data_IF_650329224422
#
_entry.id   IF_650329224422
#
_cell.length_a   1.000
_cell.length_b   1.000
_cell.length_c   1.000
_cell.angle_alpha   90.00
_cell.angle_beta   90.00
_cell.angle_gamma   90.00
#
_symmetry.space_group_name_H-M   'P 1'
#
loop_
_entity.id
_entity.type
_entity.pdbx_description
1 polymer ?
#
# COMPACT_ATOMS: atom_id res chain seq x y z
N UNK A 1 -27.17 6.15 -45.49
CA UNK A 1 -27.77 5.04 -43.87
C UNK A 1 -26.10 4.38 -43.64
N UNK A 2 -26.34 3.11 -44.70
CA UNK A 2 -24.94 2.14 -43.51
C UNK A 2 -24.21 2.56 -43.72
N UNK A 3 -23.20 4.01 -44.18
CA UNK A 3 -21.99 4.30 -44.31
C UNK A 3 -21.87 5.04 -42.96
N UNK A 4 -22.75 5.62 -42.13
CA UNK A 4 -22.78 6.51 -41.17
C UNK A 4 -22.88 5.46 -39.83
N UNK A 5 -23.78 4.53 -39.74
CA UNK A 5 -23.22 3.47 -38.97
C UNK A 5 -22.30 2.63 -38.89
N UNK A 6 -21.44 2.57 -40.09
CA UNK A 6 -19.83 1.90 -39.68
C UNK A 6 -19.11 2.70 -39.01
N UNK A 7 -19.07 4.36 -39.43
CA UNK A 7 -18.14 5.14 -38.76
C UNK A 7 -18.20 5.54 -37.44
N UNK A 8 -19.87 5.44 -36.72
CA UNK A 8 -20.08 5.73 -35.54
C UNK A 8 -19.82 4.28 -34.90
N UNK A 9 -19.56 2.96 -35.17
CA UNK A 9 -19.40 1.64 -34.73
C UNK A 9 -17.85 1.68 -34.75
N UNK A 10 -16.79 1.81 -35.56
CA UNK A 10 -15.41 2.20 -35.41
C UNK A 10 -15.14 3.60 -34.18
N UNK A 11 -15.61 4.79 -33.94
CA UNK A 11 -15.47 5.44 -32.97
C UNK A 11 -15.89 5.11 -31.56
N UNK A 12 -16.46 3.78 -31.65
CA UNK A 12 -16.90 3.69 -30.73
C UNK A 12 -16.23 2.33 -30.08
N UNK A 13 -15.63 1.53 -31.14
CA UNK A 13 -14.91 0.95 -30.75
C UNK A 13 -12.85 1.43 -30.64
N UNK A 14 -12.83 2.52 -30.89
CA UNK A 14 -11.46 2.88 -30.58
C UNK A 14 -11.64 3.61 -29.26
N UNK A 15 -12.76 3.99 -29.11
CA UNK A 15 -12.75 4.85 -27.41
C UNK A 15 -12.80 3.33 -26.55
N UNK A 16 -12.84 2.74 -26.75
CA UNK A 16 -12.99 1.40 -25.86
C UNK A 16 -11.35 0.41 -25.54
N UNK A 17 -10.56 1.13 -26.62
CA UNK A 17 -9.10 0.67 -26.72
C UNK A 17 -8.55 1.55 -25.75
N UNK A 18 -8.72 2.32 -25.36
CA UNK A 18 -7.78 3.54 -24.78
C UNK A 18 -8.27 3.79 -23.17
N UNK A 19 -7.75 2.67 -22.53
CA UNK A 19 -7.79 2.65 -21.05
C UNK A 19 -6.74 2.65 -20.72
N UNK A 20 -6.05 3.62 -20.51
CA UNK A 20 -5.06 4.32 -20.11
C UNK A 20 -4.00 3.50 -18.68
N UNK A 21 -3.06 2.69 -18.70
CA UNK A 21 -3.29 2.13 -17.55
C UNK A 21 -3.47 3.19 -16.46
N UNK A 22 -4.22 3.11 -14.99
CA UNK A 22 -4.24 4.21 -14.50
C UNK A 22 -3.69 4.13 -12.97
N UNK A 23 -2.41 5.15 -12.94
CA UNK A 23 -1.34 4.66 -11.61
C UNK A 23 -2.51 5.01 -10.54
N UNK A 24 -2.02 3.63 -10.02
CA UNK A 24 -2.71 3.63 -8.55
C UNK A 24 -2.64 5.01 -7.59
N UNK A 25 -3.67 5.66 -6.54
CA UNK A 25 -3.31 6.64 -6.10
C UNK A 25 -3.99 5.93 -4.58
N UNK A 26 -2.84 6.94 -3.72
CA UNK A 26 -3.48 6.42 -2.23
C UNK A 26 -4.92 6.29 -1.90
N UNK A 27 -5.56 7.34 -2.27
CA UNK A 27 -7.39 7.45 -2.08
C UNK A 27 -7.22 7.92 -0.89
N UNK A 28 -8.55 8.48 -0.50
CA UNK A 28 -9.22 9.24 0.64
C UNK A 28 -9.48 7.63 1.25
N UNK A 29 -8.99 7.31 2.64
CA UNK A 29 -9.24 6.52 3.57
C UNK A 29 -9.01 6.66 5.12
N UNK A 30 -9.62 5.85 5.63
CA UNK A 30 -9.28 5.36 7.25
C UNK A 30 -9.29 4.01 7.66
N UNK A 31 -8.31 3.87 8.60
CA UNK A 31 -8.23 2.65 9.13
C UNK A 31 -7.84 2.24 10.26
N UNK A 32 -8.28 1.93 11.55
CA UNK A 32 -8.48 1.42 12.87
C UNK A 32 -6.65 1.29 13.08
N UNK A 33 -6.15 2.06 14.30
CA UNK A 33 -4.84 1.18 14.60
C UNK A 33 -5.09 0.26 15.86
N UNK A 34 -4.45 -0.77 15.43
CA UNK A 34 -4.13 -1.50 16.45
C UNK A 34 -4.01 -1.74 17.66
N UNK A 35 -4.86 -2.01 18.85
CA UNK A 35 -4.31 -1.80 19.98
C UNK A 35 -4.68 -0.54 20.91
N UNK A 36 -5.06 0.56 19.95
CA UNK A 36 -5.63 1.96 20.23
C UNK A 36 -6.61 2.45 20.01
N UNK A 37 -7.11 3.69 20.62
CA UNK A 37 -8.43 4.19 19.76
C UNK A 37 -8.53 5.05 18.87
N UNK A 38 -7.03 5.03 18.28
CA UNK A 38 -7.67 6.23 17.14
C UNK A 38 -7.55 5.45 15.48
N UNK A 39 -8.11 6.34 14.44
CA UNK A 39 -7.91 5.97 13.19
C UNK A 39 -6.61 6.69 12.85
N UNK A 40 -6.30 5.70 11.72
CA UNK A 40 -4.96 6.53 10.64
C UNK A 40 -5.64 7.10 9.31
N UNK A 41 -6.00 8.14 9.15
CA UNK A 41 -6.31 8.68 7.87
C UNK A 41 -5.04 9.10 6.78
N UNK A 42 -5.50 8.45 5.58
CA UNK A 42 -4.31 8.60 4.41
C UNK A 42 -4.59 10.48 4.44
N UNK A 43 -5.53 11.20 4.37
CA UNK A 43 -5.48 12.78 4.39
C UNK A 43 -4.87 13.23 5.28
N UNK A 44 -3.88 12.88 6.55
CA UNK A 44 -3.03 13.49 7.60
C UNK A 44 -1.54 13.53 6.74
N UNK A 45 -1.34 12.93 5.53
CA UNK A 45 -0.46 13.15 5.14
C UNK A 45 -0.20 13.81 3.64
N UNK A 46 -1.04 14.41 3.26
CA UNK A 46 -0.69 15.59 1.95
C UNK A 46 0.13 16.02 1.95
N UNK A 47 1.23 15.94 1.30
CA UNK A 47 2.50 16.39 0.87
C UNK A 47 3.50 15.60 1.37
N UNK A 48 3.19 14.46 1.96
CA UNK A 48 4.21 13.76 2.53
C UNK A 48 4.66 12.38 1.97
N UNK A 49 5.20 11.81 1.60
CA UNK A 49 5.54 10.26 0.99
C UNK A 49 5.17 9.34 1.94
N UNK A 50 4.34 8.06 1.28
CA UNK A 50 3.77 7.38 2.19
C UNK A 50 3.98 5.88 1.76
N UNK A 51 4.89 5.18 2.43
CA UNK A 51 4.69 3.70 2.35
C UNK A 51 3.80 2.78 3.02
N UNK A 52 2.99 2.08 2.89
CA UNK A 52 2.03 0.71 3.17
C UNK A 52 1.92 -0.32 2.80
N UNK A 53 2.59 -0.98 3.65
CA UNK A 53 2.74 -2.88 3.06
C UNK A 53 1.16 -3.59 3.86
N UNK A 54 0.95 -4.22 3.17
CA UNK A 54 -0.26 -4.99 3.43
C UNK A 54 0.20 -6.38 3.70
N UNK A 55 -0.39 -6.78 4.92
CA UNK A 55 0.40 -7.74 5.48
C UNK A 55 -1.29 -8.94 6.12
N UNK A 56 -0.50 -9.72 6.47
CA UNK A 56 -1.78 -10.93 7.49
C UNK A 56 -0.95 -11.12 8.83
N UNK A 57 -1.47 -11.40 9.66
CA UNK A 57 -0.93 -11.72 10.96
C UNK A 57 -1.08 -13.56 10.82
N UNK A 58 -0.96 -14.05 9.46
CA UNK A 58 -1.14 -15.55 9.63
C UNK A 58 -0.03 -15.65 8.30
N UNK A 59 0.44 -14.30 7.67
CA UNK A 59 1.30 -14.90 6.62
C UNK A 59 2.71 -15.21 7.06
N UNK A 60 3.28 -16.21 6.87
CA UNK A 60 4.33 -16.24 7.59
C UNK A 60 5.76 -15.29 6.43
N UNK A 61 5.37 -14.97 5.02
CA UNK A 61 6.58 -13.93 4.50
C UNK A 61 6.05 -12.56 5.01
N UNK A 62 4.89 -12.33 5.61
CA UNK A 62 5.05 -11.07 6.30
C UNK A 62 5.43 -10.98 7.25
N UNK A 63 5.44 -11.76 7.87
CA UNK A 63 6.59 -11.64 9.31
C UNK A 63 8.03 -11.47 9.29
N UNK A 64 8.58 -12.32 8.02
CA UNK A 64 10.05 -11.87 7.37
C UNK A 64 10.03 -10.24 6.88
N UNK A 65 9.26 -10.06 6.38
CA UNK A 65 9.46 -8.97 6.21
C UNK A 65 9.66 -7.71 7.24
N UNK A 66 8.83 -7.87 8.66
CA UNK A 66 8.32 -6.58 9.46
C UNK A 66 10.01 -6.43 9.64
N UNK A 67 11.21 -7.04 9.72
CA UNK A 67 12.37 -6.52 10.48
C UNK A 67 12.88 -5.04 9.22
N UNK A 68 12.51 -5.23 7.90
CA UNK A 68 12.65 -4.37 6.83
C UNK A 68 11.81 -3.45 6.66
N UNK A 69 10.65 -3.57 7.29
CA UNK A 69 9.73 -1.95 7.14
C UNK A 69 9.90 -1.81 8.67
N UNK A 70 10.62 -2.42 9.68
CA UNK A 70 10.82 -1.37 11.02
C UNK A 70 12.21 -0.45 10.43
N UNK A 71 12.93 -1.41 10.00
CA UNK A 71 14.31 -0.38 9.31
C UNK A 71 13.92 0.21 8.71
N UNK A 72 12.97 0.56 8.12
CA UNK A 72 12.80 1.69 7.05
C UNK A 72 12.21 2.24 7.84
N UNK A 73 11.18 2.60 8.89
CA UNK A 73 10.88 3.27 9.82
C UNK A 73 11.74 4.09 10.47
N UNK A 74 12.72 3.09 11.24
CA UNK A 74 13.96 3.88 12.20
C UNK A 74 14.45 4.70 10.80
N UNK A 75 14.80 4.89 9.58
CA UNK A 75 15.66 5.56 9.02
C UNK A 75 14.61 6.64 8.16
N UNK A 76 13.87 6.54 8.06
CA UNK A 76 12.84 7.65 7.20
C UNK A 76 11.67 8.18 7.77
N UNK A 77 11.38 7.43 9.07
CA UNK A 77 10.34 8.01 9.46
C UNK A 77 9.25 9.32 9.78
N UNK A 78 10.65 10.11 10.01
CA UNK A 78 10.52 11.71 9.64
C UNK A 78 10.06 12.13 9.14
N UNK A 79 10.50 11.79 7.44
CA UNK A 79 10.22 12.16 5.93
C UNK A 79 8.93 11.51 5.35
N UNK A 80 8.70 10.30 5.88
CA UNK A 80 7.91 9.28 5.37
C UNK A 80 7.04 8.86 6.22
N UNK A 81 5.49 8.65 5.88
CA UNK A 81 4.74 8.04 6.84
C UNK A 81 5.08 6.38 6.46
N UNK A 82 4.98 6.12 7.32
CA UNK A 82 5.11 4.13 6.98
C UNK A 82 4.00 3.63 8.00
N UNK A 83 3.63 2.92 7.47
CA UNK A 83 2.28 1.98 7.82
C UNK A 83 2.02 0.49 7.35
N UNK A 84 1.88 -0.39 8.47
CA UNK A 84 1.45 -1.81 8.12
C UNK A 84 -0.38 -2.17 8.15
N UNK A 85 -0.59 -2.25 7.46
CA UNK A 85 -2.18 -2.51 7.09
C UNK A 85 -2.19 -3.97 6.57
N UNK A 86 -3.18 -4.38 8.11
CA UNK A 86 -3.22 -6.24 8.36
C UNK A 86 -4.85 -6.11 7.60
N UNK A 87 -4.54 -7.30 7.09
CA UNK A 87 -5.97 -7.47 6.48
C UNK A 87 -6.96 -7.95 8.01
N UNK A 88 -6.69 -8.58 9.48
CA UNK A 88 -7.39 -8.96 10.13
C UNK A 88 -8.24 -7.83 10.31
N UNK A 89 -9.48 -8.65 10.47
CA UNK A 89 -10.43 -7.57 10.85
C UNK A 89 -10.57 -7.62 12.98
N UNK A 90 -9.90 -9.02 13.47
CA UNK A 90 -9.48 -8.41 14.63
C UNK A 90 -8.43 -8.16 15.11
N UNK A 91 -8.58 -6.74 16.15
CA UNK A 91 -7.10 -5.86 16.37
C UNK A 91 -6.19 -6.93 17.60
N UNK A 92 -6.70 -7.82 17.98
CA UNK A 92 -6.20 -8.78 18.92
C UNK A 92 -4.86 -9.74 18.33
N UNK A 93 -5.23 -9.85 16.81
CA UNK A 93 -4.24 -10.97 16.25
C UNK A 93 -3.02 -10.33 15.93
N UNK A 94 -3.69 -8.95 15.08
CA UNK A 94 -2.62 -8.11 14.83
C UNK A 94 -1.16 -7.78 15.83
N UNK A 95 -1.93 -7.23 16.94
CA UNK A 95 -1.01 -7.03 18.66
C UNK A 95 -0.72 -8.21 18.74
N UNK A 96 -1.28 -9.34 18.68
CA UNK A 96 -0.20 -10.29 19.10
C UNK A 96 0.70 -10.89 18.63
N UNK A 97 0.71 -10.58 17.02
CA UNK A 97 1.44 -10.94 16.01
C UNK A 97 3.22 -9.68 16.19
N UNK A 98 2.59 -8.39 16.05
CA UNK A 98 3.17 -7.40 16.51
C UNK A 98 4.40 -7.51 17.48
N UNK A 99 3.64 -7.78 19.08
CA UNK A 99 4.61 -8.15 19.95
C UNK A 99 5.21 -9.53 19.62
N UNK A 100 5.00 -10.04 19.42
CA UNK A 100 5.11 -11.54 19.03
C UNK A 100 7.00 -11.07 18.04
N UNK A 101 6.44 -10.30 17.85
CA UNK A 101 7.62 -10.52 16.30
C UNK A 101 8.43 -9.08 16.74
N UNK A 102 8.13 -8.32 18.03
CA UNK A 102 9.03 -7.16 18.10
C UNK A 102 8.67 -5.65 17.17
N UNK A 103 7.70 -5.74 16.73
CA UNK A 103 6.73 -5.06 15.30
C UNK A 103 6.62 -3.41 16.30
N UNK A 104 7.42 -2.44 15.50
CA UNK A 104 7.44 -1.22 16.37
C UNK A 104 6.35 0.05 15.09
N UNK A 105 6.66 -0.83 13.79
CA UNK A 105 6.08 0.06 12.61
C UNK A 105 4.32 0.21 13.34
N UNK A 106 3.58 0.71 13.15
CA UNK A 106 2.02 1.37 13.48
C UNK A 106 1.11 0.34 12.69
N UNK A 107 0.53 -0.54 13.19
CA UNK A 107 -0.21 -1.44 13.07
C UNK A 107 -1.31 -1.11 12.69
N UNK A 108 -1.84 -0.79 11.50
CA UNK A 108 -3.85 -0.70 11.09
C UNK A 108 -4.45 -2.25 10.90
N UNK A 109 -6.03 -2.67 11.34
CA UNK A 109 -6.13 -3.29 10.86
C UNK A 109 -7.70 -3.34 9.96
N UNK A 110 -8.51 -4.13 9.53
CA UNK A 110 -9.33 -4.40 8.84
C UNK A 110 -9.39 -3.67 7.15
N UNK A 111 -7.83 -3.93 6.85
CA UNK A 111 -7.73 -3.26 5.58
C UNK A 111 -7.83 -4.22 4.19
N UNK A 112 -8.98 -5.00 4.63
CA UNK A 112 -9.64 -5.64 3.14
C UNK A 112 -9.87 -5.25 2.18
N UNK A 113 -11.17 -4.28 2.55
CA UNK A 113 -11.49 -3.30 0.99
C UNK A 113 -10.52 -2.17 0.59
N UNK A 114 -9.46 -2.25 1.36
CA UNK A 114 -8.67 -1.19 1.08
C UNK A 114 -7.50 -2.14 0.04
N UNK A 115 -7.61 -2.80 0.36
CA UNK A 115 -6.40 -3.64 -0.55
C UNK A 115 -7.00 -4.45 -1.57
N UNK A 116 -8.73 -4.48 -2.13
CA UNK A 116 -9.38 -4.73 -2.90
C UNK A 116 -9.10 -3.73 -3.65
N UNK A 117 -9.57 -2.31 -3.04
CA UNK A 117 -9.07 -1.21 -3.69
C UNK A 117 -8.28 -1.01 -4.76
N UNK A 118 -7.31 -1.38 -4.08
CA UNK A 118 -5.92 -1.49 -4.47
C UNK A 118 -5.26 -2.21 -5.58
N UNK A 119 -6.37 -3.30 -5.54
CA UNK A 119 -6.03 -5.08 -6.37
C UNK A 119 -4.65 -5.57 -5.57
N UNK A 120 -4.37 -5.62 -4.36
CA UNK A 120 -3.55 -6.49 -3.76
C UNK A 120 -3.72 -7.56 -4.06
N UNK A 121 -2.92 -8.36 -4.72
CA UNK A 121 -2.95 -9.60 -5.37
C UNK A 121 -2.19 -10.72 -4.88
N UNK A 122 -1.34 -10.56 -3.85
CA UNK A 122 -0.70 -11.40 -2.81
C UNK A 122 0.45 -10.46 -1.84
N UNK A 123 0.88 -11.27 -0.75
CA UNK A 123 1.36 -10.40 0.50
C UNK A 123 2.55 -11.68 0.89
N UNK A 124 3.78 -10.44 1.47
CA UNK A 124 3.27 -8.68 1.71
C UNK A 124 2.97 -8.24 0.63
N UNK A 125 2.06 -6.93 0.17
CA UNK A 125 2.10 -6.11 -0.86
C UNK A 125 2.35 -4.73 -0.47
N UNK A 126 3.80 -4.18 -0.54
CA UNK A 126 4.33 -3.07 -0.35
C UNK A 126 4.12 -2.06 -1.79
N UNK A 127 3.58 -1.12 -1.55
CA UNK A 127 3.27 0.23 -2.05
C UNK A 127 3.96 1.67 -1.60
N UNK A 128 4.69 2.25 -2.55
CA UNK A 128 5.60 3.53 -2.35
C UNK A 128 4.84 4.63 -2.91
N UNK A 129 3.78 5.63 -2.32
CA UNK A 129 3.17 6.85 -3.07
C UNK A 129 4.34 8.04 -2.51
N UNK A 130 4.43 8.94 -3.83
CA UNK A 130 4.92 10.30 -3.60
C UNK A 130 4.30 11.06 -2.75
N UNK A 131 4.74 12.43 -2.89
CA UNK A 131 4.14 14.02 -2.19
C UNK A 131 2.58 14.19 -2.65
N UNK A 132 2.34 13.32 -4.00
CA UNK A 132 1.19 13.65 -4.58
C UNK A 132 0.16 12.51 -4.37
N UNK A 133 0.36 11.55 -3.73
CA UNK A 133 -0.01 10.43 -3.29
C UNK A 133 -0.22 9.01 -4.68
N UNK A 134 0.87 9.52 -6.02
CA UNK A 134 0.52 8.67 -6.99
C UNK A 134 1.86 7.25 -6.31
N UNK A 135 0.96 6.16 -6.72
CA UNK A 135 2.35 5.25 -6.50
C UNK A 135 3.10 5.06 -7.21
N UNK A 136 4.54 5.05 -6.87
CA UNK A 136 5.99 5.06 -7.44
C UNK A 136 6.44 3.94 -7.26
N UNK A 137 5.90 3.03 -6.63
CA UNK A 137 6.57 1.28 -6.83
C UNK A 137 5.87 0.51 -5.89
N UNK A 138 5.84 -0.44 -6.21
CA UNK A 138 5.20 -1.73 -5.47
C UNK A 138 6.12 -2.97 -5.40
N UNK A 139 5.83 -3.69 -4.87
CA UNK A 139 6.14 -5.12 -4.61
C UNK A 139 5.42 -5.95 -3.78
N UNK A 140 5.17 -7.76 -4.54
CA UNK A 140 4.74 -8.23 -3.96
C UNK A 140 4.82 -9.80 -3.65
N UNK A 141 4.91 -9.98 -2.48
CA UNK A 141 5.49 -11.10 -1.76
C UNK A 141 6.88 -10.95 -1.49
N UNK A 142 7.43 -11.99 -0.48
CA UNK A 142 8.74 -11.34 0.17
C UNK A 142 10.12 -11.64 -0.93
N UNK A 143 10.97 -11.12 -0.53
CA UNK A 143 12.37 -11.63 -1.19
C UNK A 143 13.93 -11.06 -0.41
N UNK A 144 14.81 -11.68 -0.05
CA UNK A 144 15.58 -11.34 0.80
C UNK A 144 16.56 -9.71 0.03
N UNK A 145 16.23 -9.43 -0.99
CA UNK A 145 16.22 -7.93 -1.46
C UNK A 145 15.15 -6.57 -1.00
N UNK A 146 14.01 -7.00 -0.64
CA UNK A 146 13.32 -6.07 -0.33
C UNK A 146 13.42 -5.26 0.59
N UNK A 147 14.36 -5.33 1.15
CA UNK A 147 14.50 -4.07 2.69
C UNK A 147 16.12 -3.27 2.24
N UNK A 148 16.80 -3.72 0.61
CA UNK A 148 17.28 -2.73 0.19
C UNK A 148 16.82 -1.64 -0.92
N UNK A 149 15.74 -2.82 -1.44
CA UNK A 149 14.99 -1.75 -2.59
C UNK A 149 14.03 -0.82 -1.84
N UNK A 150 13.45 -1.14 -0.82
CA UNK A 150 12.42 -0.18 -0.19
C UNK A 150 13.36 0.98 0.16
N UNK A 151 14.60 1.18 0.90
CA UNK A 151 15.54 1.68 1.40
C UNK A 151 16.00 2.71 -0.20
N UNK A 152 16.45 2.36 -0.84
CA UNK A 152 16.25 2.99 -2.37
C UNK A 152 15.80 3.60 -3.03
N UNK A 153 14.65 3.16 -2.46
CA UNK A 153 12.92 4.04 -3.18
C UNK A 153 12.77 5.25 -2.25
N UNK A 154 12.74 4.73 -1.07
CA UNK A 154 12.63 6.05 -0.51
C UNK A 154 13.84 7.17 -0.34
N UNK A 155 14.98 7.27 -0.14
CA UNK A 155 16.23 7.86 -0.44
C UNK A 155 15.50 8.84 -1.58
N UNK A 156 15.00 7.99 -2.74
CA UNK A 156 14.38 9.39 -3.94
C UNK A 156 13.51 10.12 -3.62
N UNK A 157 12.22 9.03 -3.09
CA UNK A 157 10.65 10.00 -2.57
C UNK A 157 11.32 11.21 -1.35
N UNK A 158 11.88 11.02 -0.94
CA UNK A 158 12.23 11.17 0.91
C UNK A 158 12.77 13.21 0.75
N UNK A 159 13.29 13.43 -0.75
CA UNK A 159 14.31 14.46 -1.15
C UNK A 159 13.66 15.84 -1.64
#
# INVERSE_FOLDING_TARGET
MKKIFLVMALAILAAACMRLPQIPTLGDFSLPVAGQKEEWHSTDYEGKPVLIVFMGSWCPYCKMSMPFIDAARENFGDKVEIVAAFMDDDPADVTKVAKEHNFATKALYNAGNVAESMEVGGLPHVVIFDKKHNAVKMWEGFSPSLGQEIHDYLNKVSK
#
